data_IF_327127131727
#
_entry.id   IF_327127131727
#
_cell.length_a   1.000
_cell.length_b   1.000
_cell.length_c   1.000
_cell.angle_alpha   90.00
_cell.angle_beta   90.00
_cell.angle_gamma   90.00
#
_symmetry.space_group_name_H-M   'P 1'
#
loop_
_entity.id
_entity.type
_entity.pdbx_description
1 polymer ?
#
# COMPACT_ATOMS: atom_id res chain seq x y z
N UNK A 1 0.18 -9.77 -4.31
CA UNK A 1 0.87 -9.14 -3.12
C UNK A 1 1.85 -8.02 -2.86
N UNK A 2 3.04 -8.08 -3.44
CA UNK A 2 3.31 -7.18 -3.13
C UNK A 2 3.09 -5.89 -3.80
N UNK A 3 2.44 -5.01 -4.91
CA UNK A 3 2.10 -3.94 -5.23
C UNK A 3 1.01 -4.09 -4.55
N UNK A 4 0.16 -4.93 -3.38
CA UNK A 4 -0.88 -4.68 -2.26
C UNK A 4 0.11 -3.94 -1.19
N UNK A 5 0.79 -4.74 -0.59
CA UNK A 5 2.14 -4.01 0.47
C UNK A 5 2.01 -2.64 0.37
N UNK A 6 2.60 -2.41 -1.17
CA UNK A 6 2.84 -1.15 -2.02
C UNK A 6 1.80 -0.11 -1.40
N UNK A 7 0.62 0.01 -2.34
CA UNK A 7 -0.43 0.66 -2.12
C UNK A 7 -0.72 0.89 -0.70
N UNK A 8 -1.17 -0.03 0.27
CA UNK A 8 -1.59 -0.04 1.65
C UNK A 8 -0.51 0.38 2.53
N UNK A 9 0.57 0.64 2.30
CA UNK A 9 1.75 0.87 3.41
C UNK A 9 1.99 0.26 4.65
N UNK A 10 1.64 -1.17 3.83
CA UNK A 10 1.70 -2.28 5.18
C UNK A 10 3.86 -2.63 4.81
N UNK A 11 4.20 -2.93 5.71
CA UNK A 11 5.38 -3.67 6.15
C UNK A 11 5.50 -4.70 7.23
N UNK A 12 5.34 -6.20 6.32
CA UNK A 12 5.63 -7.23 6.94
C UNK A 12 6.68 -7.76 8.07
N UNK A 13 7.76 -7.26 7.88
CA UNK A 13 8.92 -6.99 8.06
C UNK A 13 9.86 -8.54 8.74
N UNK A 14 9.03 -9.51 7.85
CA UNK A 14 9.98 -10.79 7.90
C UNK A 14 9.06 -11.85 6.60
N UNK A 15 9.84 -11.17 5.39
CA UNK A 15 9.48 -11.35 3.82
C UNK A 15 10.71 -13.34 3.22
N UNK A 16 10.43 -14.12 4.37
CA UNK A 16 11.43 -14.88 4.17
C UNK A 16 10.64 -16.42 3.59
N UNK A 17 10.70 -16.82 2.55
CA UNK A 17 10.85 -18.09 1.65
C UNK A 17 9.58 -18.75 2.37
N UNK A 18 9.76 -19.39 3.70
CA UNK A 18 8.84 -20.02 4.87
C UNK A 18 7.86 -18.99 4.86
N UNK A 19 7.61 -17.88 4.84
CA UNK A 19 6.75 -16.94 4.91
C UNK A 19 5.59 -16.65 4.20
N UNK A 20 5.60 -17.19 2.95
CA UNK A 20 5.02 -17.23 1.57
C UNK A 20 4.63 -18.69 0.66
N UNK A 21 3.26 -18.62 0.84
CA UNK A 21 2.89 -19.38 0.30
C UNK A 21 3.09 -19.14 -1.48
N UNK A 22 3.14 -20.50 -2.29
CA UNK A 22 3.02 -20.84 -3.55
C UNK A 22 1.98 -19.89 -4.15
N UNK A 23 0.88 -20.10 -3.53
CA UNK A 23 -0.11 -19.18 -3.77
C UNK A 23 -0.46 -17.93 -4.10
N UNK A 24 0.37 -17.01 -3.35
CA UNK A 24 0.90 -15.47 -3.54
C UNK A 24 0.79 -15.14 -1.65
N UNK A 25 -0.51 -15.89 -1.10
CA UNK A 25 -0.54 -15.50 0.29
C UNK A 25 0.67 -15.18 1.40
N UNK A 26 0.92 -14.54 2.43
CA UNK A 26 2.00 -14.50 3.22
C UNK A 26 1.59 -14.70 4.79
N UNK A 27 1.82 -15.13 5.36
CA UNK A 27 1.82 -14.96 6.88
C UNK A 27 2.61 -14.68 8.08
N UNK A 28 2.35 -14.93 9.10
CA UNK A 28 3.43 -14.92 10.72
C UNK A 28 3.76 -13.57 10.12
N UNK A 29 2.45 -12.39 10.96
CA UNK A 29 2.35 -10.99 10.44
C UNK A 29 3.37 -10.67 12.09
N UNK A 30 4.35 -11.28 12.90
CA UNK A 30 4.10 -11.20 14.15
C UNK A 30 4.74 -9.61 14.24
N UNK A 31 5.87 -9.02 13.68
CA UNK A 31 6.40 -7.75 13.47
C UNK A 31 5.81 -6.66 12.85
N UNK A 32 4.71 -7.11 12.43
CA UNK A 32 4.11 -5.95 11.28
C UNK A 32 4.15 -4.56 11.40
N UNK A 33 3.94 -3.77 10.78
CA UNK A 33 3.56 -2.12 11.13
C UNK A 33 2.70 -1.80 9.36
N UNK A 34 1.94 -0.56 9.78
CA UNK A 34 0.98 0.22 8.47
C UNK A 34 2.02 1.38 8.95
N UNK A 35 2.23 1.98 7.56
CA UNK A 35 3.33 2.94 7.44
C UNK A 35 1.93 4.37 8.23
N UNK A 36 2.62 5.10 8.98
CA UNK A 36 1.73 6.43 9.91
C UNK A 36 2.10 7.54 8.64
N UNK A 37 3.08 7.30 8.25
CA UNK A 37 3.51 8.77 6.93
C UNK A 37 4.30 7.75 6.00
N UNK A 38 4.65 8.40 4.57
CA UNK A 38 5.31 7.72 3.63
C UNK A 38 7.00 7.39 4.18
N UNK A 39 7.02 6.27 4.86
CA UNK A 39 8.51 6.24 4.55
C UNK A 39 9.52 4.93 3.95
N UNK A 40 9.54 5.43 2.86
CA UNK A 40 10.54 4.07 2.26
C UNK A 40 11.42 3.44 3.14
N UNK A 41 11.99 3.95 4.14
CA UNK A 41 13.21 3.41 5.09
C UNK A 41 12.41 2.33 6.47
N UNK A 42 10.85 2.63 6.37
CA UNK A 42 10.18 1.94 7.57
C UNK A 42 10.46 0.53 7.62
N UNK A 43 10.98 0.02 8.92
CA UNK A 43 11.75 -1.43 9.09
C UNK A 43 10.22 -1.50 10.49
N UNK A 44 9.40 -3.05 10.36
CA UNK A 44 8.85 -3.57 11.13
C UNK A 44 8.99 -4.52 12.20
N UNK A 45 10.33 -5.42 11.96
CA UNK A 45 10.99 -5.63 12.59
C UNK A 45 12.08 -5.41 13.40
N UNK A 46 12.30 -5.28 14.81
CA UNK A 46 13.66 -4.57 15.79
C UNK A 46 14.52 -5.45 15.21
N UNK A 47 14.83 -6.95 14.77
CA UNK A 47 15.72 -7.53 14.57
C UNK A 47 16.38 -7.09 13.20
N UNK A 48 15.81 -6.60 12.29
CA UNK A 48 16.14 -6.37 10.91
C UNK A 48 17.35 -4.77 10.83
N UNK A 49 18.56 -5.58 11.81
CA UNK A 49 19.35 -3.98 11.44
C UNK A 49 19.64 -3.41 10.06
N UNK A 50 19.54 -4.52 9.28
CA UNK A 50 19.63 -4.28 7.79
C UNK A 50 19.08 -3.69 6.75
N UNK A 51 17.61 -3.57 7.34
CA UNK A 51 16.57 -3.29 6.54
C UNK A 51 16.38 -4.13 5.65
N UNK A 52 16.39 -5.37 5.47
CA UNK A 52 16.18 -5.97 4.36
C UNK A 52 15.16 -6.14 3.95
N UNK A 53 13.86 -6.27 5.43
CA UNK A 53 12.44 -6.12 4.85
C UNK A 53 11.91 -5.28 4.68
N UNK A 54 13.21 -4.11 5.01
CA UNK A 54 11.98 -2.31 5.07
C UNK A 54 11.11 -1.95 4.07
N UNK A 55 10.63 -1.26 4.04
CA UNK A 55 9.36 -1.14 3.18
C UNK A 55 9.84 -0.92 1.41
N UNK A 56 10.63 -0.27 1.62
CA UNK A 56 10.93 -0.48 -0.10
C UNK A 56 11.58 -1.37 -0.41
N UNK A 57 11.80 -2.01 0.23
CA UNK A 57 12.55 -3.42 -0.52
C UNK A 57 11.85 -4.82 0.05
N UNK A 58 10.41 -4.73 -0.18
CA UNK A 58 9.68 -6.16 0.13
C UNK A 58 9.49 -6.40 -1.26
N UNK A 59 9.40 -5.26 -2.38
CA UNK A 59 9.33 -6.10 -3.78
C UNK A 59 10.40 -6.96 -4.20
N UNK A 60 11.97 -6.72 -3.80
CA UNK A 60 12.79 -7.00 -4.31
C UNK A 60 13.15 -8.24 -3.52
N UNK A 61 12.12 -8.43 -1.75
CA UNK A 61 12.53 -10.03 -0.95
C UNK A 61 11.39 -10.58 -1.93
N UNK A 62 10.57 -10.18 -2.23
CA UNK A 62 9.20 -11.41 -2.82
C UNK A 62 9.91 -12.04 -4.56
N UNK A 63 11.08 -10.92 -4.69
CA UNK A 63 11.56 -11.40 -6.17
C UNK A 63 12.70 -12.58 -6.04
N UNK A 64 12.72 -12.42 -4.84
CA UNK A 64 14.60 -13.21 -4.18
C UNK A 64 13.75 -14.78 -3.83
N UNK A 65 12.28 -14.65 -3.51
CA UNK A 65 11.43 -15.58 -2.99
C UNK A 65 10.98 -16.50 -4.52
N UNK A 66 10.76 -15.70 -5.15
CA UNK A 66 10.33 -16.27 -6.61
C UNK A 66 11.56 -16.64 -7.31
N UNK A 67 12.93 -16.07 -6.94
CA UNK A 67 14.25 -17.07 -7.65
C UNK A 67 14.38 -17.85 -6.72
N UNK A 68 14.23 -18.59 -5.76
CA UNK A 68 14.08 -19.55 -4.84
C UNK A 68 12.72 -20.71 -5.15
N UNK A 69 11.92 -20.45 -5.56
CA UNK A 69 10.99 -21.25 -6.10
C UNK A 69 11.47 -21.60 -7.30
N UNK A 70 11.77 -20.63 -8.26
CA UNK A 70 12.29 -20.69 -9.73
C UNK A 70 13.25 -22.29 -9.68
N UNK A 71 14.16 -21.75 -8.78
CA UNK A 71 15.73 -22.71 -8.61
C UNK A 71 15.09 -24.36 -8.69
N UNK A 72 14.12 -24.05 -7.45
CA UNK A 72 13.74 -25.55 -7.30
C UNK A 72 12.81 -26.46 -8.62
N UNK A 73 12.09 -25.28 -9.35
CA UNK A 73 11.10 -25.87 -10.53
C UNK A 73 12.43 -26.57 -11.31
N UNK A 74 13.54 -25.64 -11.72
CA UNK A 74 14.43 -26.53 -12.75
C UNK A 74 15.19 -27.90 -12.30
N UNK A 75 14.52 -28.18 -11.36
CA UNK A 75 14.73 -29.87 -11.47
C UNK A 75 13.63 -30.54 -11.99
N UNK A 76 12.31 -30.10 -12.25
CA UNK A 76 11.22 -30.52 -13.44
C UNK A 76 11.10 -30.19 -14.53
N UNK A 77 11.21 -29.00 -14.80
CA UNK A 77 11.11 -27.84 -16.26
C UNK A 77 12.20 -27.59 -16.43
N UNK A 78 12.25 -27.48 -18.08
CA UNK A 78 13.44 -27.08 -18.78
C UNK A 78 13.32 -25.31 -18.03
N UNK A 79 14.49 -24.51 -17.87
CA UNK A 79 15.38 -23.23 -17.49
C UNK A 79 14.31 -22.23 -18.63
N UNK A 80 14.87 -22.23 -19.60
CA UNK A 80 14.06 -21.44 -20.37
C UNK A 80 12.57 -20.43 -19.92
N UNK A 81 11.59 -21.16 -20.22
CA UNK A 81 10.55 -21.01 -19.79
C UNK A 81 10.21 -20.29 -18.33
N UNK A 82 11.17 -20.81 -17.35
CA UNK A 82 10.94 -19.95 -15.83
C UNK A 82 11.93 -18.81 -16.05
N UNK A 83 12.42 -18.60 -16.73
CA UNK A 83 13.36 -17.59 -16.53
C UNK A 83 12.60 -16.28 -17.17
N UNK A 84 12.14 -16.14 -18.19
CA UNK A 84 10.89 -15.56 -19.38
C UNK A 84 9.95 -15.49 -18.41
N UNK A 85 9.12 -16.25 -17.44
CA UNK A 85 8.21 -15.38 -16.48
C UNK A 85 8.60 -14.83 -15.51
N UNK A 86 10.16 -15.03 -14.77
CA UNK A 86 10.73 -13.81 -13.82
C UNK A 86 11.06 -12.91 -14.44
N UNK A 87 11.50 -12.62 -15.77
CA UNK A 87 11.67 -11.27 -16.29
C UNK A 87 10.15 -10.67 -16.38
N UNK A 88 9.43 -11.10 -16.82
CA UNK A 88 7.91 -10.25 -16.47
C UNK A 88 7.52 -10.27 -15.05
N UNK A 89 8.13 -10.45 -14.12
CA UNK A 89 7.94 -9.86 -12.53
C UNK A 89 7.75 -8.65 -12.43
N UNK A 90 8.99 -7.65 -12.73
CA UNK A 90 8.58 -5.97 -12.87
C UNK A 90 7.27 -5.37 -13.48
N UNK A 91 7.64 -5.66 -14.43
CA UNK A 91 6.13 -5.56 -15.26
C UNK A 91 4.57 -5.83 -14.65
N UNK A 92 4.62 -6.79 -14.31
CA UNK A 92 3.16 -7.13 -13.63
C UNK A 92 3.01 -6.37 -12.20
N UNK A 93 3.88 -6.45 -11.42
CA UNK A 93 4.30 -5.16 -10.00
C UNK A 93 4.10 -3.99 -11.32
N UNK A 94 4.48 -3.25 -12.02
CA UNK A 94 4.36 -1.58 -12.28
C UNK A 94 2.71 -1.53 -12.72
N UNK A 95 2.21 -2.74 -13.27
CA UNK A 95 0.78 -2.92 -14.10
C UNK A 95 0.01 -2.85 -12.64
N UNK A 96 0.11 -3.62 -11.60
CA UNK A 96 -1.06 -3.81 -10.05
C UNK A 96 -0.74 -3.00 -9.58
N UNK A 97 0.32 -2.47 -8.94
CA UNK A 97 0.47 -1.37 -8.69
C UNK A 97 -0.08 -0.13 -8.81
N UNK A 98 -0.04 0.23 -10.22
CA UNK A 98 -1.00 1.35 -10.74
C UNK A 98 -2.07 1.11 -10.91
N UNK A 99 -2.74 -0.19 -10.98
CA UNK A 99 -4.46 -0.54 -10.84
C UNK A 99 -4.82 -0.30 -9.08
N UNK A 100 -3.91 -0.68 -8.49
CA UNK A 100 -4.27 -0.83 -7.12
C UNK A 100 -4.29 0.96 -6.42
N UNK A 101 -3.32 1.56 -7.17
CA UNK A 101 -3.45 2.58 -6.60
C UNK A 101 -4.63 3.43 -6.85
N UNK A 102 -4.84 3.47 -8.33
CA UNK A 102 -6.29 4.06 -8.98
C UNK A 102 -7.43 3.74 -8.08
N UNK A 103 -7.53 2.03 -7.32
CA UNK A 103 -8.77 1.75 -6.93
C UNK A 103 -8.47 2.48 -5.69
N UNK A 104 -7.63 2.27 -4.89
CA UNK A 104 -7.86 3.40 -3.94
C UNK A 104 -8.11 4.52 -3.49
N UNK A 105 -7.60 5.05 -4.56
CA UNK A 105 -8.33 6.60 -4.98
C UNK A 105 -9.77 6.68 -5.27
N UNK A 106 -10.17 5.59 -5.87
CA UNK A 106 -11.50 5.42 -6.76
C UNK A 106 -11.84 6.43 -7.63
N UNK A 107 -10.26 6.38 -8.88
CA UNK A 107 -10.03 7.16 -9.37
C UNK A 107 -10.06 5.89 -11.05
N UNK A 108 -10.58 7.03 -12.26
CA UNK A 108 -10.42 6.21 -13.86
C UNK A 108 -8.80 6.07 -13.72
N UNK A 109 -7.93 5.07 -14.55
CA UNK A 109 -7.39 5.34 -14.90
C UNK A 109 -7.74 5.93 -16.90
N UNK A 110 -6.07 6.43 -17.26
CA UNK A 110 -6.38 6.90 -18.62
C UNK A 110 -5.65 5.61 -19.05
N UNK A 111 -5.99 5.91 -20.69
CA UNK A 111 -5.58 4.81 -21.18
C UNK A 111 -3.68 4.69 -22.46
N UNK A 112 -3.60 5.83 -21.62
CA UNK A 112 -1.98 6.34 -21.61
C UNK A 112 -1.04 5.56 -20.35
N UNK A 113 -0.85 4.53 -20.64
CA UNK A 113 0.38 3.69 -19.47
C UNK A 113 1.22 4.93 -18.90
N UNK A 114 1.72 5.77 -19.76
CA UNK A 114 3.07 6.86 -18.90
C UNK A 114 2.17 7.52 -18.21
N UNK A 115 1.17 8.13 -18.47
CA UNK A 115 0.64 9.06 -17.62
C UNK A 115 0.15 8.37 -16.22
N UNK A 116 -0.04 7.47 -16.41
CA UNK A 116 -0.71 6.75 -15.27
C UNK A 116 0.31 6.62 -14.24
N UNK A 117 1.57 6.40 -14.93
CA UNK A 117 3.18 5.93 -13.96
C UNK A 117 3.44 7.89 -13.35
N UNK A 118 3.39 8.31 -14.15
CA UNK A 118 3.76 9.79 -14.07
C UNK A 118 2.66 10.22 -13.12
N UNK A 119 1.59 9.93 -13.04
CA UNK A 119 0.55 10.30 -11.97
C UNK A 119 1.01 10.16 -10.32
N UNK A 120 1.16 8.43 -10.69
CA UNK A 120 1.92 7.69 -9.49
C UNK A 120 3.07 8.59 -8.83
N UNK A 121 4.00 8.33 -9.77
CA UNK A 121 5.37 9.07 -9.59
C UNK A 121 5.39 10.52 -8.94
N UNK A 122 4.74 11.82 -9.29
CA UNK A 122 4.45 12.49 -8.62
C UNK A 122 3.64 12.63 -7.12
N UNK A 123 2.47 11.73 -6.67
CA UNK A 123 1.80 11.54 -5.93
C UNK A 123 3.22 11.12 -4.86
N UNK A 124 3.59 10.15 -4.62
CA UNK A 124 4.55 9.33 -3.78
C UNK A 124 5.96 10.79 -3.83
N UNK A 125 6.39 11.00 -4.54
CA UNK A 125 7.45 12.32 -4.55
C UNK A 125 6.66 13.12 -3.54
N UNK A 126 5.30 13.62 -3.87
CA UNK A 126 5.39 14.66 -2.57
C UNK A 126 5.34 14.09 -1.39
N UNK A 127 4.91 12.92 -1.22
CA UNK A 127 4.62 11.82 0.11
C UNK A 127 5.55 11.97 0.76
N UNK A 128 7.21 11.83 -0.56
CA UNK A 128 8.30 11.81 0.54
C UNK A 128 9.24 13.42 1.17
N UNK A 129 8.42 14.24 0.53
CA UNK A 129 8.52 15.92 0.79
C UNK A 129 7.95 16.29 2.01
N UNK A 130 6.92 16.02 2.01
CA UNK A 130 5.58 16.37 3.34
C UNK A 130 5.34 15.10 4.05
N UNK A 131 5.02 15.37 5.39
CA UNK A 131 4.70 14.61 6.54
C UNK A 131 3.12 13.90 6.67
N UNK A 132 2.58 13.93 5.37
CA UNK A 132 1.20 13.93 5.82
C UNK A 132 1.09 12.38 6.04
N UNK A 133 -0.41 11.83 6.62
CA UNK A 133 -0.56 10.94 6.90
C UNK A 133 -1.31 10.06 5.79
N UNK A 134 -0.22 8.55 5.99
CA UNK A 134 -0.03 7.76 4.73
C UNK A 134 -1.81 7.67 4.24
N UNK A 135 -2.99 7.02 4.94
CA UNK A 135 -3.98 6.45 4.72
C UNK A 135 -4.94 7.90 5.10
N UNK A 136 -4.69 8.99 5.52
CA UNK A 136 -5.25 10.03 5.33
C UNK A 136 -5.14 11.24 4.00
N UNK A 137 -4.27 10.62 2.83
CA UNK A 137 -4.34 11.53 1.72
C UNK A 137 -4.78 10.84 0.92
N UNK A 138 -4.51 9.60 0.80
CA UNK A 138 -5.55 8.41 0.35
C UNK A 138 -7.23 9.08 0.23
N UNK A 139 -7.71 8.80 1.71
CA UNK A 139 -8.65 9.45 1.96
C UNK A 139 -9.46 10.66 1.54
N UNK A 140 -8.65 11.67 1.63
CA UNK A 140 -8.91 13.25 1.27
C UNK A 140 -9.17 13.19 -0.52
N UNK A 141 -8.37 12.32 -0.88
CA UNK A 141 -8.13 12.79 -2.22
C UNK A 141 -9.13 11.94 -3.34
N UNK A 142 -9.77 10.76 -2.74
CA UNK A 142 -10.48 9.92 -3.46
C UNK A 142 -11.58 10.90 -4.23
N UNK A 143 -11.76 10.43 -5.15
CA UNK A 143 -12.68 10.98 -6.43
C UNK A 143 -12.32 11.66 -7.24
N UNK A 144 -10.85 12.18 -6.89
CA UNK A 144 -10.45 13.09 -7.49
C UNK A 144 -10.98 14.62 -7.38
N UNK A 145 -11.56 14.81 -8.72
CA UNK A 145 -11.87 16.49 -8.61
C UNK A 145 -13.46 16.80 -8.50
N UNK A 146 -13.85 15.16 -8.56
CA UNK A 146 -15.67 15.20 -8.38
C UNK A 146 -15.40 15.14 -6.95
N UNK A 147 -14.82 15.24 -5.87
CA UNK A 147 -14.71 14.88 -4.62
C UNK A 147 -15.43 16.40 -4.03
N UNK A 148 -16.39 16.26 -3.40
CA UNK A 148 -17.18 17.49 -2.96
C UNK A 148 -16.24 18.29 -1.75
N UNK A 149 -15.05 17.39 -0.58
CA UNK A 149 -14.81 17.90 0.00
C UNK A 149 -13.51 18.74 -0.50
N UNK A 150 -12.91 18.66 -1.71
CA UNK A 150 -11.64 19.23 -2.34
C UNK A 150 -12.03 20.26 -2.46
N UNK A 151 -13.24 21.06 -2.73
CA UNK A 151 -13.44 22.61 -2.98
C UNK A 151 -13.39 23.33 -1.78
N UNK A 152 -13.41 22.59 -0.06
CA UNK A 152 -13.63 23.34 0.81
C UNK A 152 -12.58 22.63 2.43
N UNK A 153 -12.14 21.76 2.87
CA UNK A 153 -11.77 21.45 3.42
C UNK A 153 -9.92 20.96 3.14
N UNK A 154 -10.47 20.46 2.32
CA UNK A 154 -8.84 19.76 1.57
C UNK A 154 -7.90 20.91 0.79
N UNK A 155 -8.86 21.80 0.41
CA UNK A 155 -8.14 23.17 -0.25
C UNK A 155 -7.23 23.64 0.79
N UNK A 156 -7.61 23.80 1.92
CA UNK A 156 -7.15 24.53 3.30
C UNK A 156 -5.85 23.68 4.09
N UNK A 157 -6.58 22.67 4.00
CA UNK A 157 -5.38 21.49 4.81
C UNK A 157 -3.91 21.30 3.66
N UNK A 158 -4.21 21.49 2.14
CA UNK A 158 -2.95 21.14 1.59
C UNK A 158 -2.62 22.44 0.56
N UNK A 159 -2.95 23.53 1.05
CA UNK A 159 -2.98 24.78 0.33
C UNK A 159 -1.65 25.51 -0.60
N UNK A 160 -0.14 24.67 -0.06
CA UNK A 160 0.50 24.96 0.05
C UNK A 160 1.42 23.76 -0.99
N UNK A 161 0.82 22.43 -1.64
CA UNK A 161 1.25 21.73 -2.40
C UNK A 161 0.76 21.52 -3.83
N UNK A 162 1.63 21.20 -4.83
CA UNK A 162 1.36 20.80 -5.92
C UNK A 162 0.04 19.65 -6.24
N UNK A 163 -0.71 18.92 -5.06
CA UNK A 163 -1.60 17.73 -4.86
C UNK A 163 -2.87 18.45 -5.70
N UNK A 164 -3.37 19.79 -5.64
CA UNK A 164 -4.41 19.78 -6.17
C UNK A 164 -4.28 20.01 -7.48
N UNK A 165 -2.93 20.16 -8.21
CA UNK A 165 -2.65 20.35 -9.60
C UNK A 165 -2.65 18.91 -10.31
N UNK A 166 -2.16 18.12 -9.27
CA UNK A 166 -1.95 16.76 -10.01
C UNK A 166 -3.12 15.72 -9.83
N UNK A 167 -4.50 16.16 -9.11
CA UNK A 167 -5.61 15.53 -9.04
C UNK A 167 -6.84 16.18 -9.46
N UNK A 168 -6.38 17.82 -10.13
CA UNK A 168 -7.28 18.43 -11.10
C UNK A 168 -7.78 17.95 -12.28
N UNK A 169 -7.23 17.11 -13.08
CA UNK A 169 -7.57 16.09 -13.91
C UNK A 169 -7.87 14.85 -13.61
N UNK A 170 -7.64 14.01 -12.75
CA UNK A 170 -8.51 12.57 -12.37
C UNK A 170 -10.01 12.62 -12.24
N UNK A 171 -10.41 11.79 -13.05
CA UNK A 171 -11.74 11.45 -12.49
C UNK A 171 -12.09 10.04 -11.55
N UNK A 172 -13.02 9.98 -11.19
CA UNK A 172 -13.50 9.37 -10.26
C UNK A 172 -14.50 8.41 -11.57
N UNK A 173 -14.46 7.05 -10.42
CA UNK A 173 -14.71 6.17 -11.16
C UNK A 173 -16.32 6.06 -11.40
N UNK A 174 -17.42 5.50 -12.45
CA UNK A 174 -18.83 6.23 -12.25
C UNK A 174 -19.73 5.93 -11.54
N UNK A 175 -19.49 5.03 -10.30
CA UNK A 175 -20.18 4.74 -9.00
C UNK A 175 -19.16 5.71 -7.92
N UNK A 176 -18.57 6.18 -7.81
CA UNK A 176 -17.89 7.30 -6.78
C UNK A 176 -18.83 7.82 -6.03
N UNK A 177 -19.13 7.47 -4.49
CA UNK A 177 -20.07 8.32 -4.06
C UNK A 177 -18.97 9.16 -2.48
N UNK A 178 -18.89 10.55 -2.95
CA UNK A 178 -18.08 11.17 -1.39
C UNK A 178 -18.76 10.79 -0.39
N UNK A 179 -20.01 10.84 -0.22
CA UNK A 179 -20.44 10.85 1.18
C UNK A 179 -20.42 9.21 2.26
N UNK A 180 -19.94 8.01 1.40
CA UNK A 180 -19.78 6.95 1.48
C UNK A 180 -18.90 7.08 2.97
N UNK A 181 -17.80 7.51 3.06
CA UNK A 181 -16.88 7.51 4.14
C UNK A 181 -16.72 9.12 5.03
N UNK A 182 -17.03 8.65 6.42
CA UNK A 182 -17.08 9.59 6.96
C UNK A 182 -14.87 10.31 7.56
N UNK A 183 -14.55 9.11 7.60
CA UNK A 183 -12.93 9.31 7.78
C UNK A 183 -12.21 7.96 7.49
N UNK A 184 -11.10 8.29 7.27
CA UNK A 184 -10.22 6.96 7.07
C UNK A 184 -9.74 6.19 8.25
N UNK A 185 -9.91 4.60 7.67
CA UNK A 185 -10.09 3.97 8.51
C UNK A 185 -8.60 2.91 8.48
N UNK A 186 -7.66 3.21 9.78
CA UNK A 186 -6.49 2.82 9.81
C UNK A 186 -6.24 1.72 10.78
N UNK A 187 -4.75 0.95 10.69
CA UNK A 187 -4.52 -0.29 11.46
C UNK A 187 -3.26 0.01 11.87
N UNK A 188 -2.54 0.87 12.22
CA UNK A 188 -1.74 1.34 13.15
C UNK A 188 -1.56 0.91 14.49
N UNK A 189 -0.21 1.10 14.66
CA UNK A 189 -0.07 -0.17 15.90
C UNK A 189 -0.21 0.39 16.85
N UNK A 190 -0.53 1.79 17.65
CA UNK A 190 -0.92 2.10 18.81
C UNK A 190 -2.30 2.36 18.75
N UNK A 191 -3.37 2.07 17.49
CA UNK A 191 -4.70 1.82 17.55
C UNK A 191 -4.98 0.19 18.16
N UNK A 192 -4.63 -0.51 17.45
CA UNK A 192 -4.31 -1.92 18.03
C UNK A 192 -4.10 -1.68 18.96
N UNK A 193 -2.80 -1.38 20.23
CA UNK A 193 -2.82 -1.37 21.19
C UNK A 193 -3.73 -0.69 22.04
N UNK A 194 -4.15 0.19 21.69
CA UNK A 194 -5.33 0.78 22.47
C UNK A 194 -6.45 -0.04 22.64
N UNK A 195 -6.99 -0.98 20.92
CA UNK A 195 -7.93 -1.82 21.92
C UNK A 195 -7.66 -3.30 22.53
N UNK A 196 -6.57 -3.52 22.44
CA UNK A 196 -5.82 -4.60 22.98
C UNK A 196 -6.31 -4.16 24.47
N UNK A 197 -5.35 -3.10 25.18
CA UNK A 197 -5.59 -2.64 26.39
C UNK A 197 -6.64 -2.89 26.71
N UNK A 198 -8.02 -2.10 26.00
CA UNK A 198 -9.53 -2.30 27.18
C UNK A 198 -9.64 -3.80 26.84
N UNK A 199 -9.55 -4.74 26.34
CA UNK A 199 -9.62 -6.49 26.18
C UNK A 199 -8.71 -7.00 27.38
N UNK A 200 -7.28 -6.58 27.22
CA UNK A 200 -6.46 -6.90 28.65
C UNK A 200 -7.15 -6.60 30.01
N UNK A 201 -7.13 -5.60 30.29
CA UNK A 201 -7.56 -4.88 31.31
C UNK A 201 -8.79 -4.84 32.17
N UNK A 202 -10.00 -4.93 30.91
CA UNK A 202 -11.58 -4.51 31.68
C UNK A 202 -12.34 -5.91 30.71
N UNK A 203 -11.82 -6.45 29.69
CA UNK A 203 -12.15 -7.44 28.85
C UNK A 203 -13.44 -6.59 28.41
N UNK A 204 -13.17 -5.52 27.87
CA UNK A 204 -13.32 -4.50 27.15
C UNK A 204 -13.64 -4.59 25.63
N UNK A 205 -14.54 -5.20 25.05
CA UNK A 205 -14.56 -5.56 23.42
C UNK A 205 -15.08 -4.31 22.60
N UNK A 206 -15.76 -3.63 23.56
CA UNK A 206 -16.38 -2.40 22.83
C UNK A 206 -15.43 -1.72 21.41
N UNK A 207 -14.58 -1.27 21.77
CA UNK A 207 -13.65 -0.75 20.82
C UNK A 207 -13.04 -1.94 19.36
N UNK A 208 -12.92 -3.67 19.70
CA UNK A 208 -12.42 -4.14 18.76
C UNK A 208 -13.72 -4.12 18.06
N UNK A 209 -14.79 -4.58 18.34
CA UNK A 209 -16.74 -4.46 17.95
C UNK A 209 -17.20 -3.62 17.08
N UNK A 210 -16.80 -2.22 17.32
CA UNK A 210 -16.69 -0.88 16.43
C UNK A 210 -15.27 -0.59 15.04
N UNK A 211 -14.74 -1.41 15.50
CA UNK A 211 -13.60 -1.40 14.45
C UNK A 211 -13.57 -2.82 13.51
N UNK A 212 -14.56 -3.66 13.62
CA UNK A 212 -14.68 -4.64 12.67
C UNK A 212 -16.08 -4.68 12.12
N UNK A 213 -16.95 -3.95 12.65
CA UNK A 213 -18.40 -3.75 12.25
C UNK A 213 -18.33 -2.42 11.46
#
# INVERSE_FOLDING_TARGET
>A
LAASYHICGFVHGVLNTDNININGESFDYGPYRFLEKYDPHKIAAYFDHSGLYKFSNQTDAIFWNLQQLASIMTIFLEDNPIVNELKKYVNYYNEEVIKLFYEKLSLQPSDDYESNQLFLNNFYQILSQYPYMYEEIFFDFRGGRQNQRFKTEIKEKYKNHDLEKIFSNQEAISNFNSLEFYKPETLLYEEIEKIWYQIEKNDDWSLFNKKIN
#
